data_IF_624911032851
#
_entry.id   IF_624911032851
#
_cell.length_a   1.000
_cell.length_b   1.000
_cell.length_c   1.000
_cell.angle_alpha   90.00
_cell.angle_beta   90.00
_cell.angle_gamma   90.00
#
_symmetry.space_group_name_H-M   'P 1'
#
loop_
_entity.id
_entity.type
_entity.pdbx_description
1 polymer ?
#
# COMPACT_ATOMS: atom_id res chain seq x y z
N UNK A 1 -5.59 7.53 18.18
CA UNK A 1 -7.15 6.72 19.05
C UNK A 1 -7.35 6.14 17.32
N UNK A 2 -8.53 4.80 17.65
CA UNK A 2 -9.32 4.57 16.39
C UNK A 2 -10.88 4.94 17.16
N UNK A 3 -11.59 5.36 16.81
CA UNK A 3 -12.71 5.01 16.80
C UNK A 3 -13.78 4.30 15.94
N UNK A 4 -14.63 3.16 15.98
CA UNK A 4 -15.44 2.11 15.32
C UNK A 4 -16.48 2.47 15.39
N UNK A 5 -17.25 2.79 14.52
CA UNK A 5 -18.62 2.77 14.54
C UNK A 5 -19.79 1.29 14.81
N UNK A 6 -20.11 1.21 15.61
CA UNK A 6 -21.07 -0.64 15.47
C UNK A 6 -22.47 -0.12 14.83
N UNK A 7 -23.48 -1.39 14.94
CA UNK A 7 -24.79 -1.44 14.51
C UNK A 7 -24.79 -1.17 16.23
N UNK A 8 -26.10 -0.40 16.47
CA UNK A 8 -26.52 -0.22 17.62
C UNK A 8 -27.05 -1.30 18.21
N UNK A 9 -26.93 -2.58 19.13
CA UNK A 9 -26.92 -3.59 19.64
C UNK A 9 -27.86 -3.56 20.77
N UNK A 10 -29.45 -4.21 20.91
CA UNK A 10 -30.60 -3.54 21.53
C UNK A 10 -30.45 -4.73 22.65
N UNK A 11 -29.55 -5.70 22.88
CA UNK A 11 -29.71 -7.15 23.51
C UNK A 11 -28.05 -6.64 24.20
N UNK A 12 -28.45 -6.93 25.92
CA UNK A 12 -26.96 -7.09 26.61
C UNK A 12 -25.89 -8.01 26.40
N UNK A 13 -27.08 -8.97 25.53
CA UNK A 13 -26.01 -10.57 25.26
C UNK A 13 -25.07 -10.22 24.63
N UNK A 14 -25.40 -9.61 23.08
CA UNK A 14 -24.97 -9.34 21.96
C UNK A 14 -24.05 -8.22 22.19
N UNK A 15 -24.02 -7.22 23.03
CA UNK A 15 -23.34 -6.00 23.74
C UNK A 15 -22.15 -6.85 24.04
N UNK A 16 -21.99 -7.86 25.06
CA UNK A 16 -21.29 -8.37 26.02
C UNK A 16 -20.49 -9.25 25.22
N UNK A 17 -21.35 -10.11 23.75
CA UNK A 17 -20.18 -10.76 22.94
C UNK A 17 -19.61 -9.52 21.87
N UNK A 18 -20.29 -8.72 21.73
CA UNK A 18 -19.15 -7.82 20.70
C UNK A 18 -17.86 -7.35 21.37
N UNK A 19 -17.91 -7.66 22.46
CA UNK A 19 -16.73 -6.67 23.68
C UNK A 19 -16.17 -7.65 24.06
N UNK A 20 -16.48 -9.30 23.83
CA UNK A 20 -15.68 -10.04 24.49
C UNK A 20 -15.03 -10.67 23.04
N UNK A 21 -15.68 -10.23 21.49
CA UNK A 21 -15.15 -10.93 20.44
C UNK A 21 -13.96 -9.54 20.01
N UNK A 22 -13.79 -8.65 20.14
CA UNK A 22 -12.85 -7.27 19.81
C UNK A 22 -11.95 -7.70 20.87
N UNK A 23 -11.96 -8.11 22.21
CA UNK A 23 -10.46 -8.58 23.21
C UNK A 23 -10.09 -9.41 22.64
N UNK A 24 -11.19 -10.23 21.91
CA UNK A 24 -10.47 -12.17 21.89
C UNK A 24 -9.18 -11.48 20.53
N UNK A 25 -9.92 -10.90 19.92
CA UNK A 25 -9.29 -10.21 17.91
C UNK A 25 -7.78 -9.76 18.11
N UNK A 26 -7.62 -8.84 19.14
CA UNK A 26 -6.48 -7.98 19.51
C UNK A 26 -5.47 -9.10 20.72
N UNK A 27 -6.07 -10.43 21.40
CA UNK A 27 -5.28 -11.06 22.29
C UNK A 27 -3.54 -11.30 21.65
N UNK A 28 -3.75 -11.59 20.33
CA UNK A 28 -1.96 -11.53 19.64
C UNK A 28 -2.14 -10.25 19.30
N UNK A 29 -2.08 -9.29 19.48
CA UNK A 29 -1.52 -7.87 19.12
C UNK A 29 -0.21 -7.89 19.15
N UNK A 30 0.92 -7.66 18.66
CA UNK A 30 2.03 -7.37 19.29
C UNK A 30 2.21 -5.81 19.95
N UNK A 31 1.18 -5.16 19.65
CA UNK A 31 1.86 -3.74 20.50
C UNK A 31 0.52 -3.80 21.82
N UNK A 32 0.60 -3.09 23.13
CA UNK A 32 -0.37 -2.81 24.00
C UNK A 32 -1.68 -2.75 22.59
N UNK A 33 -2.69 -2.62 23.26
CA UNK A 33 -4.06 -2.51 23.19
C UNK A 33 -4.77 -2.31 24.08
N UNK A 34 -5.54 -1.08 24.74
CA UNK A 34 -6.42 -0.82 25.48
C UNK A 34 -8.01 -0.29 24.58
N UNK A 35 -8.62 -1.19 25.24
CA UNK A 35 -10.37 -1.07 24.76
C UNK A 35 -10.41 -0.70 25.73
N UNK A 36 -11.90 0.57 25.32
CA UNK A 36 -12.87 1.05 25.83
C UNK A 36 -14.43 0.34 26.23
N UNK A 37 -15.27 0.52 26.93
CA UNK A 37 -16.40 0.09 27.08
C UNK A 37 -17.54 0.85 25.90
N UNK A 38 -18.26 -0.11 24.91
CA UNK A 38 -19.18 0.35 24.07
C UNK A 38 -19.94 2.06 24.64
N UNK A 39 -19.53 3.41 24.07
CA UNK A 39 -20.53 4.25 24.18
C UNK A 39 -22.06 3.94 24.03
N UNK A 40 -22.95 4.91 24.65
CA UNK A 40 -24.48 4.95 23.86
C UNK A 40 -24.17 5.08 22.43
N UNK A 41 -23.48 5.64 21.93
CA UNK A 41 -23.70 5.97 20.20
C UNK A 41 -23.29 4.48 19.59
N UNK A 42 -22.85 3.27 20.41
CA UNK A 42 -22.32 1.98 19.43
C UNK A 42 -20.88 2.75 18.98
N UNK A 43 -20.35 3.56 19.73
CA UNK A 43 -18.94 3.62 19.23
C UNK A 43 -17.89 3.07 20.02
N UNK A 44 -17.16 2.00 19.98
CA UNK A 44 -16.09 1.78 21.02
C UNK A 44 -14.40 2.62 20.17
N UNK A 45 -13.63 3.12 21.14
CA UNK A 45 -12.66 3.67 21.21
C UNK A 45 -11.59 2.62 21.90
N UNK A 46 -10.36 2.79 21.29
CA UNK A 46 -9.05 2.00 21.53
C UNK A 46 -8.10 3.06 21.37
N UNK A 47 -6.90 2.29 21.80
CA UNK A 47 -5.89 3.27 22.27
C UNK A 47 -4.86 1.60 21.92
N UNK A 48 -4.64 1.99 20.55
CA UNK A 48 -3.35 0.70 20.35
C UNK A 48 -1.68 1.81 20.35
N UNK A 49 -0.80 1.43 20.83
CA UNK A 49 0.50 1.57 20.98
C UNK A 49 1.25 1.32 19.59
N UNK A 50 1.87 2.25 19.14
CA UNK A 50 2.50 3.15 18.44
C UNK A 50 3.99 1.95 18.10
N UNK A 51 4.07 1.26 17.37
CA UNK A 51 5.47 0.12 17.46
C UNK A 51 6.58 0.98 16.17
N UNK A 52 5.95 1.53 15.27
CA UNK A 52 6.78 1.78 13.73
C UNK A 52 5.91 2.94 12.90
N UNK A 53 6.57 3.72 12.17
CA UNK A 53 5.09 4.26 11.22
C UNK A 53 4.56 3.35 10.65
N UNK A 54 2.99 4.03 10.52
CA UNK A 54 1.84 3.75 9.67
C UNK A 54 1.86 3.21 8.73
N UNK A 55 0.99 2.55 7.62
CA UNK A 55 1.25 1.97 6.01
C UNK A 55 1.33 3.43 5.28
N UNK A 56 0.30 4.06 5.50
CA UNK A 56 0.09 5.23 4.93
C UNK A 56 1.32 6.61 5.16
N UNK A 57 2.27 6.49 6.30
CA UNK A 57 3.35 7.47 6.19
C UNK A 57 4.52 6.86 6.09
N UNK A 58 4.39 5.67 5.28
CA UNK A 58 5.81 5.09 4.23
C UNK A 58 5.13 4.89 3.10
N UNK A 59 4.11 5.41 2.67
CA UNK A 59 3.50 4.93 1.08
C UNK A 59 3.19 6.51 0.93
N UNK A 60 2.91 7.59 1.69
CA UNK A 60 2.67 9.03 1.57
C UNK A 60 3.54 9.82 1.40
N UNK A 61 3.75 10.92 0.92
CA UNK A 61 4.20 12.28 1.73
C UNK A 61 3.80 12.90 2.32
N UNK A 62 2.74 13.25 1.60
CA UNK A 62 1.63 13.86 2.77
C UNK A 62 -0.28 13.58 2.23
N UNK A 63 -0.59 13.67 3.35
CA UNK A 63 -1.68 13.40 3.23
C UNK A 63 -2.54 12.87 1.98
N UNK A 64 -2.88 11.83 1.22
CA UNK A 64 -3.70 11.72 0.05
C UNK A 64 -2.78 11.90 -1.04
N UNK A 65 -1.06 11.60 -0.98
CA UNK A 65 -0.50 12.14 -2.18
C UNK A 65 0.76 10.64 -1.78
N UNK A 66 0.75 9.81 -2.66
CA UNK A 66 1.52 8.80 -2.81
C UNK A 66 3.04 9.11 -2.71
N UNK A 67 4.56 8.95 -2.40
CA UNK A 67 5.40 9.30 -1.97
C UNK A 67 5.95 8.77 -3.63
N UNK A 68 7.16 9.22 -3.83
CA UNK A 68 7.60 8.85 -5.30
C UNK A 68 8.04 7.57 -5.10
N UNK A 69 8.58 6.93 -4.28
CA UNK A 69 8.73 5.12 -4.05
C UNK A 69 7.00 4.82 -4.30
N UNK A 70 6.27 4.86 -4.15
CA UNK A 70 5.07 4.03 -4.06
C UNK A 70 4.53 4.10 -5.58
N UNK A 71 4.65 5.23 -6.37
CA UNK A 71 4.17 5.38 -7.75
C UNK A 71 4.97 4.95 -8.29
N UNK A 72 6.46 4.81 -8.40
CA UNK A 72 7.47 3.80 -8.86
C UNK A 72 7.34 2.48 -8.65
N UNK A 73 7.20 2.26 -7.52
CA UNK A 73 7.20 0.65 -7.09
C UNK A 73 5.11 -0.06 -7.96
N UNK A 74 4.86 0.97 -8.15
CA UNK A 74 3.39 1.13 -9.15
C UNK A 74 3.95 0.67 -10.54
N UNK A 75 4.33 1.40 -11.09
CA UNK A 75 4.95 1.21 -12.40
C UNK A 75 5.72 0.13 -12.39
N UNK A 76 6.23 -0.21 -11.82
CA UNK A 76 6.91 -1.70 -12.05
C UNK A 76 6.11 -2.84 -11.44
N UNK A 77 5.17 -2.84 -11.32
CA UNK A 77 3.92 -3.73 -11.03
C UNK A 77 3.45 -3.92 -12.03
N UNK A 78 2.98 -2.66 -12.73
CA UNK A 78 2.81 -2.75 -14.15
C UNK A 78 3.28 -3.16 -15.30
N UNK A 79 5.02 -2.88 -15.36
CA UNK A 79 5.68 -3.97 -16.10
C UNK A 79 5.54 -5.05 -15.94
N UNK A 80 5.98 -5.21 -14.65
CA UNK A 80 5.60 -7.07 -14.54
C UNK A 80 4.17 -7.74 -14.82
N UNK A 81 3.20 -7.03 -14.81
CA UNK A 81 1.88 -7.53 -15.23
C UNK A 81 1.61 -7.61 -16.80
N UNK A 82 2.23 -6.40 -17.60
CA UNK A 82 2.18 -6.54 -19.26
C UNK A 82 3.10 -7.73 -19.26
N UNK A 83 4.47 -8.25 -18.79
CA UNK A 83 5.19 -8.79 -18.96
C UNK A 83 5.04 -10.34 -18.53
N UNK A 84 3.73 -10.57 -18.08
CA UNK A 84 3.14 -11.64 -17.62
C UNK A 84 1.99 -12.13 -18.69
N UNK A 85 1.32 -11.12 -19.30
CA UNK A 85 0.48 -11.40 -19.99
C UNK A 85 1.72 -11.19 -21.26
N UNK A 86 2.41 -11.53 -22.21
CA UNK A 86 3.23 -11.34 -23.23
C UNK A 86 4.50 -11.73 -23.17
N UNK A 87 4.86 -12.92 -22.58
CA UNK A 87 6.27 -13.45 -22.52
C UNK A 87 7.34 -13.33 -23.75
N UNK A 88 6.52 -12.99 -25.10
CA UNK A 88 7.84 -12.74 -25.92
C UNK A 88 8.25 -11.43 -26.80
N UNK A 89 6.83 -10.33 -26.19
CA UNK A 89 7.47 -8.89 -26.42
C UNK A 89 8.49 -8.65 -25.87
N UNK A 90 9.48 -7.52 -26.50
CA UNK A 90 9.94 -6.29 -25.60
C UNK A 90 8.65 -5.21 -25.04
N UNK A 91 9.40 -5.03 -23.68
CA UNK A 91 8.25 -4.38 -22.95
C UNK A 91 9.10 -3.00 -22.82
N UNK A 92 7.99 -1.81 -22.76
CA UNK A 92 9.04 -0.74 -22.18
C UNK A 92 8.21 -0.25 -21.22
N UNK A 93 8.75 0.68 -20.01
CA UNK A 93 8.23 1.67 -19.21
C UNK A 93 8.74 2.60 -19.22
N UNK A 94 7.43 3.62 -20.16
CA UNK A 94 7.56 4.99 -19.81
C UNK A 94 7.67 5.56 -18.86
N UNK A 95 8.01 6.59 -18.19
CA UNK A 95 7.95 7.49 -16.75
C UNK A 95 7.89 8.93 -16.77
N UNK A 96 7.19 9.65 -16.10
CA UNK A 96 7.64 11.07 -16.03
C UNK A 96 9.12 11.09 -15.22
N UNK A 97 9.25 12.44 -15.36
CA UNK A 97 10.44 12.77 -14.82
C UNK A 97 11.10 12.29 -13.32
N UNK A 98 10.26 12.38 -12.38
CA UNK A 98 10.65 12.34 -11.06
C UNK A 98 10.17 10.70 -10.28
N UNK A 99 9.55 9.90 -11.74
CA UNK A 99 9.23 8.01 -11.78
C UNK A 99 10.84 8.16 -12.45
N UNK A 100 11.25 8.26 -13.49
CA UNK A 100 12.55 7.84 -14.39
C UNK A 100 13.61 8.05 -13.21
N UNK A 101 13.86 9.01 -12.54
CA UNK A 101 14.76 9.59 -11.83
C UNK A 101 15.23 8.81 -10.46
N UNK A 102 14.12 8.34 -9.97
CA UNK A 102 13.95 7.59 -9.00
C UNK A 102 14.44 5.81 -9.52
N UNK A 103 13.65 5.42 -10.63
CA UNK A 103 13.83 4.11 -10.94
C UNK A 103 15.60 3.88 -11.63
N UNK A 104 15.96 5.15 -12.14
CA UNK A 104 17.63 5.04 -12.69
C UNK A 104 18.18 4.54 -11.56
N UNK A 105 18.02 5.10 -10.32
CA UNK A 105 18.87 5.24 -9.45
C UNK A 105 18.78 3.81 -8.37
N UNK A 106 18.07 3.04 -9.34
CA UNK A 106 18.19 1.41 -8.90
C UNK A 106 18.18 1.39 -7.06
N UNK A 107 17.30 2.00 -5.93
CA UNK A 107 17.57 2.21 -4.69
C UNK A 107 16.77 0.78 -4.45
N UNK A 108 16.32 0.04 -4.86
CA UNK A 108 15.73 -1.32 -4.26
C UNK A 108 16.47 -2.56 -5.21
N UNK A 109 17.08 -2.24 -6.33
CA UNK A 109 18.23 -3.15 -6.94
C UNK A 109 16.64 -4.29 -7.97
N UNK A 110 15.66 -2.92 -8.64
CA UNK A 110 14.98 -3.73 -9.23
C UNK A 110 15.33 -3.80 -10.35
N UNK A 111 15.77 -3.50 -11.29
CA UNK A 111 16.59 -3.73 -12.13
C UNK A 111 17.02 -5.54 -12.54
N UNK A 112 18.01 -5.82 -11.84
CA UNK A 112 17.96 -6.98 -11.65
C UNK A 112 17.43 -7.76 -11.44
N UNK A 113 16.31 -7.80 -10.56
CA UNK A 113 14.80 -8.46 -10.04
C UNK A 113 13.87 -8.42 -10.91
N UNK A 114 13.77 -7.35 -11.87
CA UNK A 114 13.04 -7.55 -12.62
C UNK A 114 13.59 -8.72 -14.06
N UNK A 115 14.79 -8.31 -14.36
CA UNK A 115 15.66 -9.36 -15.45
C UNK A 115 15.55 -10.52 -15.00
N UNK A 116 15.78 -10.85 -13.45
CA UNK A 116 15.66 -12.64 -13.14
C UNK A 116 13.85 -13.15 -13.52
N UNK A 117 12.89 -12.07 -13.42
CA UNK A 117 11.67 -12.56 -13.65
C UNK A 117 10.95 -12.43 -14.90
N UNK A 118 11.50 -11.08 -15.55
CA UNK A 118 10.98 -11.53 -17.35
C UNK A 118 12.13 -11.58 -18.41
N UNK A 119 13.22 -11.51 -17.72
CA UNK A 119 14.24 -11.51 -18.53
C UNK A 119 14.86 -10.03 -19.04
N UNK A 120 15.78 -10.00 -19.71
CA UNK A 120 16.72 -8.48 -20.02
C UNK A 120 15.77 -8.13 -20.88
N UNK A 121 14.38 -8.10 -21.03
CA UNK A 121 13.80 -7.49 -22.43
C UNK A 121 13.12 -6.83 -22.36
N UNK A 122 13.46 -5.51 -21.27
CA UNK A 122 12.55 -4.32 -20.93
C UNK A 122 13.42 -3.13 -20.99
N UNK A 123 12.93 -2.00 -21.44
CA UNK A 123 13.59 -0.75 -21.27
C UNK A 123 12.62 0.00 -20.82
N UNK A 124 13.48 0.88 -19.55
CA UNK A 124 12.61 2.43 -19.25
C UNK A 124 12.86 3.23 -20.05
N UNK A 125 12.18 4.29 -20.13
CA UNK A 125 12.44 5.31 -21.52
C UNK A 125 11.87 6.56 -20.62
N UNK A 126 12.22 7.74 -20.15
CA UNK A 126 11.99 9.06 -19.89
C UNK A 126 10.60 9.40 -20.78
N UNK A 127 9.72 9.93 -20.56
CA UNK A 127 8.58 10.58 -21.37
C UNK A 127 8.36 12.03 -21.31
N UNK A 128 8.40 12.94 -21.62
CA UNK A 128 8.21 14.03 -21.60
C UNK A 128 6.67 14.49 -21.81
N UNK A 129 5.87 13.54 -22.63
CA UNK A 129 4.36 13.56 -22.86
C UNK A 129 3.27 13.40 -20.78
N UNK A 130 4.17 12.87 -20.25
CA UNK A 130 3.80 12.46 -19.07
C UNK A 130 3.70 13.47 -17.64
N UNK A 131 3.32 13.44 -17.08
CA UNK A 131 3.11 14.10 -16.15
C UNK A 131 4.55 13.86 -15.18
N UNK A 132 5.41 14.63 -13.74
CA UNK A 132 6.15 14.28 -13.37
C UNK A 132 6.28 12.62 -12.94
N UNK A 133 5.26 12.42 -12.38
CA UNK A 133 4.61 11.02 -11.46
C UNK A 133 4.01 10.23 -11.94
N UNK A 134 3.43 10.37 -13.79
CA UNK A 134 2.66 9.31 -14.48
C UNK A 134 3.82 8.50 -15.11
N UNK A 135 3.34 7.07 -15.43
CA UNK A 135 3.49 6.12 -15.92
C UNK A 135 3.06 5.51 -16.90
N UNK A 136 3.56 4.91 -17.92
CA UNK A 136 2.90 3.56 -18.90
C UNK A 136 3.43 2.81 -19.00
N UNK A 137 2.84 1.35 -18.66
CA UNK A 137 3.75 -0.26 -19.19
C UNK A 137 2.99 -0.25 -20.60
N UNK A 138 3.98 -0.87 -21.12
CA UNK A 138 3.54 -1.38 -22.80
C UNK A 138 4.51 -2.35 -23.54
N UNK A 139 4.21 -2.47 -24.84
CA UNK A 139 5.65 -2.96 -25.65
C UNK A 139 5.65 -2.07 -26.18
N UNK A 140 6.79 -2.14 -26.90
CA UNK A 140 7.80 -1.18 -27.69
C UNK A 140 7.21 -1.03 -28.93
#
# INVERSE_FOLDING_TARGET
>A
MVAIDFLPLKKKGDQTALEATLKSAFKNDPAKVDIAPSSRFAIVELARQRVGRALHEQMWESFGVDSIETVALAALRALEAEGKSSRASQLVLEAGADVHDWLTRDPVGWNKAMAARLGARFALSASARLAPRAFSAGRA
#
